data_IF_580013480836
#
_entry.id   IF_580013480836
#
_cell.length_a   1.000
_cell.length_b   1.000
_cell.length_c   1.000
_cell.angle_alpha   90.00
_cell.angle_beta   90.00
_cell.angle_gamma   90.00
#
_symmetry.space_group_name_H-M   'P 1'
#
loop_
_entity.id
_entity.type
_entity.pdbx_description
1 polymer ?
#
# COMPACT_ATOMS: atom_id res chain seq x y z
N UNK A 1 16.12 3.83 -8.86
CA UNK A 1 16.11 3.00 -7.57
C UNK A 1 17.54 2.92 -7.39
N UNK A 2 18.01 3.04 -6.08
CA UNK A 2 19.63 2.17 -5.55
C UNK A 2 18.63 0.74 -5.29
N UNK A 3 19.01 0.02 -6.22
CA UNK A 3 18.58 -1.72 -5.29
C UNK A 3 18.99 -2.43 -3.93
N UNK A 4 19.63 -0.98 -3.51
CA UNK A 4 19.88 -1.56 -1.54
C UNK A 4 18.90 -0.47 -1.12
N UNK A 5 18.41 0.14 -1.37
CA UNK A 5 17.45 1.31 -0.23
C UNK A 5 16.06 0.00 -0.07
N UNK A 6 15.91 0.02 1.86
CA UNK A 6 15.12 -0.28 1.66
C UNK A 6 13.97 0.26 1.37
N UNK A 7 12.25 -0.85 1.11
CA UNK A 7 11.39 -0.47 0.27
C UNK A 7 10.46 0.13 1.79
N UNK A 8 9.57 1.31 1.07
CA UNK A 8 8.05 1.51 1.67
C UNK A 8 7.25 1.53 0.77
N UNK A 9 6.00 1.79 1.12
CA UNK A 9 4.84 2.64 0.54
C UNK A 9 3.64 2.62 1.51
N UNK A 10 3.08 3.37 1.04
CA UNK A 10 2.03 3.68 1.84
C UNK A 10 0.36 3.80 1.39
N UNK A 11 -0.68 3.90 1.65
CA UNK A 11 -1.80 3.93 0.84
C UNK A 11 -2.18 5.33 1.61
N UNK A 12 -2.52 6.85 0.94
CA UNK A 12 -2.75 7.78 1.73
C UNK A 12 -4.32 7.70 2.47
N UNK A 13 -4.34 8.43 2.84
CA UNK A 13 -5.99 9.10 3.04
C UNK A 13 -6.90 9.52 2.22
N UNK A 14 -6.33 11.05 1.67
CA UNK A 14 -6.27 11.53 0.63
C UNK A 14 -5.71 11.14 -0.83
N UNK A 15 -6.20 11.25 -2.25
CA UNK A 15 -5.66 10.94 -3.13
C UNK A 15 -6.16 12.29 -3.53
N UNK A 16 -4.89 12.57 -4.62
CA UNK A 16 -5.16 13.89 -5.05
C UNK A 16 -6.17 14.33 -6.07
N UNK A 17 -6.83 15.59 -6.52
CA UNK A 17 -8.21 15.68 -7.22
C UNK A 17 -7.60 15.40 -8.80
N UNK A 18 -6.30 15.61 -9.72
CA UNK A 18 -6.08 15.22 -10.76
C UNK A 18 -5.48 13.96 -11.31
N UNK A 19 -5.22 12.90 -10.24
CA UNK A 19 -4.99 11.31 -10.19
C UNK A 19 -6.65 10.70 -10.13
N UNK A 20 -7.40 11.53 -9.46
CA UNK A 20 -9.01 10.63 -9.52
C UNK A 20 -9.36 11.08 -10.69
N UNK A 21 -9.09 12.30 -11.51
CA UNK A 21 -9.86 12.66 -12.46
C UNK A 21 -8.63 11.93 -13.91
N UNK A 22 -7.85 12.04 -13.79
CA UNK A 22 -7.29 10.98 -14.94
C UNK A 22 -7.60 9.26 -14.84
N UNK A 23 -8.00 8.84 -13.43
CA UNK A 23 -7.97 7.26 -13.43
C UNK A 23 -9.82 7.34 -13.42
N UNK A 24 -10.17 7.72 -13.16
CA UNK A 24 -12.13 8.35 -13.93
C UNK A 24 -11.93 8.13 -15.26
N UNK A 25 -10.81 8.91 -16.04
CA UNK A 25 -10.81 8.83 -17.37
C UNK A 25 -10.52 7.75 -18.23
N UNK A 26 -9.23 7.05 -17.30
CA UNK A 26 -9.20 5.66 -17.77
C UNK A 26 -10.06 4.34 -17.93
N UNK A 27 -10.61 4.76 -16.58
CA UNK A 27 -11.75 3.72 -16.38
C UNK A 27 -13.22 3.56 -17.69
N UNK A 28 -13.17 4.79 -18.16
CA UNK A 28 -14.42 5.27 -18.88
C UNK A 28 -13.61 5.03 -20.48
N UNK A 29 -12.36 5.51 -21.06
CA UNK A 29 -12.03 5.27 -22.05
C UNK A 29 -11.77 3.73 -22.64
N UNK A 30 -11.76 3.36 -21.10
CA UNK A 30 -11.07 1.51 -21.62
C UNK A 30 -12.35 0.81 -21.12
N UNK A 31 -13.73 1.23 -20.83
CA UNK A 31 -15.01 0.80 -20.77
C UNK A 31 -14.71 -0.22 -19.82
N UNK A 32 -13.79 0.01 -18.59
CA UNK A 32 -14.20 -0.70 -17.52
C UNK A 32 -14.79 -1.19 -16.39
N UNK A 33 -15.83 -2.51 -16.29
CA UNK A 33 -16.65 -2.66 -15.90
C UNK A 33 -16.43 -3.73 -14.85
N UNK A 34 -16.92 -4.03 -13.74
CA UNK A 34 -17.57 -5.40 -13.04
C UNK A 34 -16.45 -6.23 -12.94
N UNK A 35 -15.06 -5.32 -11.91
CA UNK A 35 -13.82 -5.95 -11.80
C UNK A 35 -12.87 -5.19 -11.69
N UNK A 36 -11.79 -5.74 -10.16
CA UNK A 36 -10.31 -4.90 -10.38
C UNK A 36 -9.92 -4.31 -10.95
N UNK A 37 -9.38 -3.04 -10.56
CA UNK A 37 -8.41 -2.59 -11.42
C UNK A 37 -7.42 -1.67 -10.76
N UNK A 38 -6.09 -1.68 -11.05
CA UNK A 38 -5.23 -0.91 -10.76
C UNK A 38 -4.47 0.37 -12.22
N UNK A 39 -4.11 0.98 -11.74
CA UNK A 39 -4.02 2.23 -13.06
C UNK A 39 -2.42 2.96 -12.28
N UNK A 40 -1.19 2.69 -12.99
CA UNK A 40 0.05 2.99 -12.55
C UNK A 40 0.18 4.65 -13.10
N UNK A 41 0.57 5.72 -12.54
CA UNK A 41 1.04 7.26 -13.22
C UNK A 41 2.22 7.26 -12.52
N UNK A 42 3.21 7.90 -13.09
CA UNK A 42 4.24 9.38 -12.72
C UNK A 42 3.79 10.18 -12.65
N UNK A 43 4.08 10.78 -11.08
CA UNK A 43 4.20 12.44 -11.44
C UNK A 43 5.51 12.79 -11.96
N UNK A 44 5.61 13.20 -12.89
CA UNK A 44 6.98 14.07 -13.11
C UNK A 44 7.16 15.00 -12.08
N UNK A 45 8.47 15.50 -11.63
CA UNK A 45 9.20 16.16 -11.16
C UNK A 45 8.92 17.84 -11.91
N UNK A 46 9.01 18.10 -13.04
CA UNK A 46 9.12 18.89 -13.52
C UNK A 46 8.00 20.43 -13.59
N UNK A 47 7.06 19.54 -13.52
CA UNK A 47 5.82 20.48 -14.02
C UNK A 47 4.17 19.61 -12.91
N UNK A 48 4.71 18.71 -12.22
CA UNK A 48 3.70 18.23 -11.60
C UNK A 48 2.48 17.01 -12.21
N UNK A 49 2.59 17.03 -13.54
CA UNK A 49 1.75 16.67 -14.18
C UNK A 49 2.06 14.78 -14.39
N UNK A 50 1.28 14.02 -14.70
CA UNK A 50 0.83 12.67 -14.62
C UNK A 50 0.73 12.47 -16.09
N UNK A 51 2.22 11.03 -16.01
CA UNK A 51 2.46 10.43 -17.11
C UNK A 51 1.67 8.98 -16.75
N UNK A 52 1.00 8.26 -17.45
CA UNK A 52 0.48 6.89 -17.44
C UNK A 52 1.33 6.03 -17.45
N UNK A 53 1.76 4.91 -16.68
CA UNK A 53 2.55 3.95 -16.90
C UNK A 53 1.87 2.58 -17.25
N UNK A 54 0.84 2.16 -16.28
CA UNK A 54 0.54 0.85 -16.41
C UNK A 54 -1.19 0.97 -16.27
N UNK A 55 -2.13 -0.07 -17.10
CA UNK A 55 -3.54 -0.44 -16.33
C UNK A 55 -3.47 -1.65 -16.73
N UNK A 56 -4.28 -2.17 -15.05
CA UNK A 56 -4.43 -3.73 -15.21
C UNK A 56 -5.83 -3.73 -14.90
N UNK A 57 -6.10 -4.41 -15.55
CA UNK A 57 -7.79 -5.08 -14.72
C UNK A 57 -7.76 -6.79 -14.05
N UNK A 58 -6.86 -6.27 -12.66
CA UNK A 58 -6.86 -7.34 -11.62
C UNK A 58 -6.22 -6.58 -10.49
N UNK A 59 -6.57 -6.95 -9.64
CA UNK A 59 -5.90 -6.26 -8.09
C UNK A 59 -4.24 -6.18 -8.36
N UNK A 60 -3.74 -5.32 -7.46
CA UNK A 60 -2.68 -4.63 -7.85
C UNK A 60 -1.56 -5.82 -7.11
N UNK A 61 -0.49 -6.25 -7.71
CA UNK A 61 0.56 -7.30 -6.64
C UNK A 61 0.61 -6.87 -5.16
N UNK A 62 1.61 -7.93 -4.52
CA UNK A 62 1.67 -7.88 -2.66
C UNK A 62 0.63 -7.88 -2.18
N UNK A 63 0.53 -7.60 -1.08
CA UNK A 63 -0.53 -7.16 -0.08
C UNK A 63 -1.22 -5.76 -0.25
N UNK A 64 -0.90 -5.20 -1.09
CA UNK A 64 -2.09 -4.02 -1.43
C UNK A 64 -3.50 -3.75 -1.37
N UNK A 65 -3.89 -4.98 -1.84
CA UNK A 65 -5.51 -5.62 -1.50
C UNK A 65 -5.63 -5.51 0.20
N UNK A 66 -4.75 -6.25 0.87
CA UNK A 66 -5.07 -6.31 2.19
C UNK A 66 -4.44 -4.76 3.13
N UNK A 67 -3.82 -4.07 2.43
CA UNK A 67 -4.02 -2.64 2.98
C UNK A 67 -4.61 -1.82 3.29
N UNK A 68 -5.96 -2.16 1.59
CA UNK A 68 -7.04 -1.28 1.86
C UNK A 68 -7.90 -1.52 2.97
N UNK A 69 -7.97 -2.87 3.10
CA UNK A 69 -8.83 -3.31 3.98
C UNK A 69 -8.55 -2.90 5.52
N UNK A 70 -6.97 -3.01 5.71
CA UNK A 70 -7.07 -2.47 7.14
C UNK A 70 -6.61 -0.63 7.14
N UNK A 71 -6.65 -0.22 6.10
CA UNK A 71 -6.56 1.26 6.01
C UNK A 71 -8.00 1.94 6.16
N UNK A 72 -9.80 0.94 6.07
CA UNK A 72 -10.71 1.29 6.01
C UNK A 72 -11.92 0.66 6.68
N UNK A 73 -11.22 -0.72 7.37
CA UNK A 73 -12.04 -0.97 8.33
C UNK A 73 -13.12 -1.98 7.50
N UNK A 74 -12.76 -2.38 6.32
CA UNK A 74 -13.46 -3.08 5.60
C UNK A 74 -13.38 -4.44 4.26
N UNK A 75 -13.99 -4.84 4.41
CA UNK A 75 -13.49 -6.59 3.21
C UNK A 75 -13.77 -5.83 2.13
N UNK A 76 -12.84 -5.69 0.99
CA UNK A 76 -12.98 -5.51 -0.38
C UNK A 76 -13.49 -6.47 -1.44
N UNK A 77 -13.13 -7.67 -0.55
CA UNK A 77 -13.11 -8.90 -1.07
C UNK A 77 -14.85 -9.17 -1.38
N UNK A 78 -15.57 -9.07 0.08
CA UNK A 78 -17.05 -8.96 -0.02
C UNK A 78 -17.72 -7.58 -0.52
N UNK A 79 -16.99 -6.68 -0.58
CA UNK A 79 -18.14 -5.83 -1.46
C UNK A 79 -18.27 -5.60 -2.97
N UNK A 80 -16.70 -6.66 -3.37
CA UNK A 80 -16.48 -7.00 -4.85
C UNK A 80 -17.72 -7.83 -4.99
N UNK A 81 -17.66 -8.84 -4.47
CA UNK A 81 -18.86 -9.90 -4.47
C UNK A 81 -20.37 -9.36 -4.63
N UNK A 82 -20.64 -8.06 -3.71
CA UNK A 82 -22.06 -7.70 -3.38
C UNK A 82 -21.90 -6.34 -5.02
N UNK A 83 -20.86 -6.26 -5.37
CA UNK A 83 -20.68 -5.50 -7.10
C UNK A 83 -21.29 -6.60 -7.70
N UNK A 84 -20.57 -7.98 -8.03
CA UNK A 84 -20.77 -8.34 -9.21
C UNK A 84 -22.57 -9.16 -8.78
N UNK A 85 -22.88 -9.63 -7.79
CA UNK A 85 -24.38 -10.01 -7.50
C UNK A 85 -25.12 -9.14 -7.88
N UNK A 86 -25.22 -8.10 -6.86
CA UNK A 86 -26.32 -7.53 -6.85
C UNK A 86 -25.91 -5.89 -7.31
N UNK A 87 -25.22 -5.63 -8.13
CA UNK A 87 -24.30 -4.28 -8.55
C UNK A 87 -24.07 -3.13 -7.61
N UNK A 88 -23.82 -3.86 -6.05
CA UNK A 88 -24.04 -2.99 -4.84
C UNK A 88 -22.40 -2.72 -4.27
N UNK A 89 -22.16 -1.24 -3.53
CA UNK A 89 -21.39 -1.41 -2.79
C UNK A 89 -21.90 -0.92 -1.71
N UNK A 90 -21.95 -1.11 -0.40
CA UNK A 90 -22.62 -1.26 0.40
C UNK A 90 -21.48 -0.69 1.51
N UNK A 91 -20.03 -0.64 1.88
CA UNK A 91 -19.30 -0.02 2.64
C UNK A 91 -18.95 1.93 2.46
N UNK A 92 -18.94 2.09 3.48
CA UNK A 92 -18.52 3.57 3.51
C UNK A 92 -17.38 3.60 3.46
N UNK A 93 -16.53 4.48 2.67
CA UNK A 93 -14.79 4.59 2.36
C UNK A 93 -14.33 5.65 3.42
N UNK A 94 -13.90 5.73 4.28
CA UNK A 94 -14.11 6.95 5.20
C UNK A 94 -12.29 7.23 5.66
N UNK A 95 -11.34 6.16 5.28
CA UNK A 95 -10.11 6.18 5.41
C UNK A 95 -9.35 6.57 6.60
N UNK A 96 -9.94 5.95 7.80
CA UNK A 96 -9.10 6.34 8.96
C UNK A 96 -7.93 6.05 8.92
N UNK A 97 -7.48 5.56 8.62
CA UNK A 97 -5.75 5.01 8.70
C UNK A 97 -5.01 5.60 7.57
N UNK A 98 -3.80 5.89 7.89
CA UNK A 98 -2.36 5.56 6.85
C UNK A 98 -2.39 4.18 7.32
N UNK A 99 -2.28 3.44 5.86
CA UNK A 99 -1.95 1.76 6.15
C UNK A 99 -0.61 2.15 5.38
N UNK A 100 0.97 1.61 6.04
CA UNK A 100 2.11 1.15 5.04
C UNK A 100 2.53 0.22 5.26
N UNK A 101 3.16 -0.53 4.11
CA UNK A 101 4.08 -1.50 4.01
C UNK A 101 5.58 -0.84 4.31
N UNK A 102 6.60 -1.36 4.86
CA UNK A 102 8.06 -1.14 5.25
C UNK A 102 8.71 -2.47 5.44
N UNK A 103 9.52 -2.66 4.30
CA UNK A 103 10.49 -3.72 4.18
C UNK A 103 12.00 -3.39 5.07
N UNK A 104 12.45 -4.64 5.41
CA UNK A 104 13.85 -4.80 5.62
C UNK A 104 14.39 -5.95 5.36
N UNK A 105 15.83 -5.67 4.71
CA UNK A 105 16.87 -6.80 4.18
C UNK A 105 17.20 -7.30 5.20
N UNK A 106 17.73 -8.37 4.91
CA UNK A 106 18.50 -9.76 5.64
C UNK A 106 20.02 -9.09 6.01
N UNK A 107 20.59 -8.80 4.88
CA UNK A 107 22.13 -8.10 5.02
C UNK A 107 22.07 -6.78 5.70
N UNK A 108 21.38 -5.87 6.20
CA UNK A 108 21.70 -4.42 6.84
C UNK A 108 21.89 -4.90 8.43
N UNK A 109 22.02 -4.02 9.26
CA UNK A 109 22.27 -4.54 10.82
C UNK A 109 21.23 -3.38 11.52
N UNK A 110 19.94 -3.71 11.59
CA UNK A 110 19.00 -2.83 11.85
C UNK A 110 19.60 -2.99 13.90
N UNK A 111 18.93 -1.76 14.51
CA UNK A 111 19.21 -1.28 16.20
C UNK A 111 18.09 -2.69 16.77
N UNK A 112 16.90 -2.81 16.15
CA UNK A 112 16.00 -3.77 16.64
C UNK A 112 15.95 -4.60 16.09
N UNK A 113 15.12 -5.95 16.60
CA UNK A 113 15.19 -7.59 16.24
C UNK A 113 13.52 -6.95 15.84
N UNK A 114 13.14 -8.03 14.62
CA UNK A 114 11.51 -7.80 14.45
C UNK A 114 10.95 -8.24 15.53
N UNK A 115 11.21 -9.06 16.82
CA UNK A 115 10.63 -9.71 18.09
C UNK A 115 10.27 -8.20 18.56
N UNK A 116 11.46 -7.07 19.08
CA UNK A 116 11.50 -6.17 19.30
C UNK A 116 10.13 -5.07 18.79
N UNK A 117 10.21 -4.89 17.60
CA UNK A 117 9.58 -4.37 16.71
C UNK A 117 7.59 -4.51 17.13
N UNK A 118 7.93 -6.15 16.54
CA UNK A 118 6.42 -6.43 16.97
C UNK A 118 6.09 -5.95 18.33
N UNK A 119 6.66 -6.46 19.43
CA UNK A 119 6.74 -5.70 20.59
C UNK A 119 5.69 -4.48 21.21
N UNK A 120 6.92 -3.77 20.23
CA UNK A 120 6.72 -2.15 20.83
C UNK A 120 5.45 -1.96 19.99
N UNK A 121 5.17 -2.26 19.01
CA UNK A 121 3.93 -1.52 17.73
C UNK A 121 3.00 -3.08 17.70
N UNK A 122 2.38 -3.46 18.61
CA UNK A 122 1.56 -4.65 18.39
C UNK A 122 0.40 -4.16 18.36
N UNK A 123 -0.41 -2.88 18.83
CA UNK A 123 -1.69 -2.04 17.88
C UNK A 123 -1.46 -1.81 17.07
N UNK A 124 -0.04 -1.18 16.18
CA UNK A 124 -0.43 -0.98 14.83
C UNK A 124 0.03 -1.77 13.71
N UNK A 125 1.08 -2.94 14.06
CA UNK A 125 1.32 -4.03 13.31
C UNK A 125 0.11 -4.82 12.73
N UNK A 126 -0.45 -4.94 11.82
CA UNK A 126 -1.18 -5.77 11.05
C UNK A 126 -1.06 -7.03 10.48
N UNK A 127 0.29 -6.70 9.97
CA UNK A 127 1.10 -8.09 9.22
C UNK A 127 2.41 -8.45 9.62
N UNK A 128 3.03 -9.26 9.70
CA UNK A 128 4.59 -9.69 9.28
C UNK A 128 5.02 -10.06 8.67
N UNK A 129 5.56 -10.08 7.29
CA UNK A 129 5.71 -11.51 6.18
C UNK A 129 7.24 -11.57 5.81
N UNK A 130 7.79 -13.09 5.41
CA UNK A 130 8.98 -13.00 5.26
C UNK A 130 8.49 -13.54 3.18
N UNK A 131 9.62 -12.60 3.01
CA UNK A 131 9.58 -12.54 1.70
C UNK A 131 9.78 -13.11 0.41
N UNK A 132 9.32 -13.79 -0.62
CA UNK A 132 10.31 -14.62 -1.17
C UNK A 132 11.50 -14.30 -1.70
N UNK A 133 12.87 -14.75 -1.93
CA UNK A 133 14.01 -14.52 -1.94
C UNK A 133 13.96 -14.31 -3.99
N UNK A 134 13.56 -14.49 -4.14
CA UNK A 134 12.63 -14.17 -5.47
C UNK A 134 12.40 -12.52 -5.80
N UNK A 135 11.93 -12.24 -5.14
CA UNK A 135 10.80 -11.00 -4.21
C UNK A 135 11.67 -9.73 -3.79
N UNK A 136 12.61 -10.40 -2.69
CA UNK A 136 13.71 -9.67 -2.08
C UNK A 136 14.61 -8.43 -2.30
N UNK A 137 15.25 -8.95 -3.81
CA UNK A 137 15.78 -7.78 -4.02
C UNK A 137 15.12 -6.13 -3.91
N UNK A 138 13.59 -6.36 -4.14
CA UNK A 138 12.94 -5.14 -4.37
C UNK A 138 11.88 -4.90 -3.03
N UNK A 139 11.25 -6.08 -3.00
CA UNK A 139 10.02 -5.72 -1.73
C UNK A 139 11.26 -6.25 -0.31
N UNK A 140 12.62 -6.18 -0.05
CA UNK A 140 12.96 -6.80 0.88
C UNK A 140 12.84 -7.98 1.22
N UNK A 141 13.27 -8.83 2.48
CA UNK A 141 13.42 -10.28 2.84
C UNK A 141 12.23 -10.03 3.73
N UNK A 142 11.67 -9.08 4.77
CA UNK A 142 10.61 -9.12 5.65
C UNK A 142 10.07 -7.96 5.22
N UNK A 143 8.25 -8.09 5.53
CA UNK A 143 7.37 -6.98 5.40
C UNK A 143 7.00 -6.60 6.21
N UNK A 144 6.79 -5.84 7.13
CA UNK A 144 6.04 -4.78 8.20
C UNK A 144 4.48 -4.40 7.49
N UNK A 145 3.45 -4.35 7.59
CA UNK A 145 2.15 -4.01 7.42
C UNK A 145 1.47 -3.64 8.25
N UNK A 146 1.84 -2.09 8.98
CA UNK A 146 1.29 -1.43 10.00
C UNK A 146 0.78 -0.44 9.38
N UNK A 147 -0.80 0.39 10.87
CA UNK A 147 -1.57 1.15 10.31
C UNK A 147 -1.29 2.44 11.15
N UNK A 148 -1.77 3.21 11.08
CA UNK A 148 -2.03 4.43 12.27
C UNK A 148 -2.94 5.99 11.51
N UNK A 149 -3.65 5.94 12.77
CA UNK A 149 -4.40 7.50 12.37
C UNK A 149 -3.94 9.14 11.62
N UNK A 150 -2.37 9.05 12.08
CA UNK A 150 -1.71 10.01 12.12
C UNK A 150 -0.21 9.95 11.32
N UNK A 151 -0.15 10.44 10.13
CA UNK A 151 1.16 10.37 9.08
C UNK A 151 2.39 10.56 10.01
N UNK A 152 2.59 11.53 11.05
CA UNK A 152 3.42 11.16 11.88
C UNK A 152 3.69 9.96 12.85
N UNK A 153 3.10 9.30 13.38
CA UNK A 153 2.83 8.29 13.92
C UNK A 153 3.87 7.10 12.79
N UNK A 154 2.94 7.24 11.98
CA UNK A 154 3.46 6.23 10.84
C UNK A 154 4.89 6.52 10.09
N UNK A 155 5.50 7.81 9.83
CA UNK A 155 7.25 8.14 10.09
C UNK A 155 7.79 7.78 10.94
N UNK A 156 7.45 7.89 12.18
CA UNK A 156 8.16 7.73 13.32
C UNK A 156 7.90 6.46 13.72
N UNK A 157 7.00 5.23 13.30
CA UNK A 157 7.51 3.59 13.42
C UNK A 157 8.51 3.42 11.98
N UNK A 158 8.27 3.69 10.98
CA UNK A 158 9.19 3.58 10.10
C UNK A 158 10.62 3.66 10.09
N UNK A 159 11.00 5.36 10.85
CA UNK A 159 12.25 5.40 11.22
C UNK A 159 12.90 4.59 12.29
N UNK A 160 12.09 3.71 13.11
CA UNK A 160 12.55 2.78 13.87
C UNK A 160 12.78 1.47 13.35
N UNK A 161 11.68 1.14 12.40
CA UNK A 161 11.99 -0.02 12.27
C UNK A 161 13.52 -0.12 11.02
N UNK A 162 13.57 1.46 10.41
CA UNK A 162 15.11 1.31 9.31
C UNK A 162 16.44 1.89 10.32
N UNK A 163 16.00 1.80 10.91
CA UNK A 163 17.34 2.64 12.72
C UNK A 163 18.32 1.57 12.69
N UNK A 164 19.33 1.91 12.23
CA UNK A 164 20.95 1.21 11.74
C UNK A 164 21.61 1.56 12.72
N UNK A 165 22.43 0.59 13.15
CA UNK A 165 23.42 0.96 14.81
C UNK A 165 24.97 1.43 13.81
#
# INVERSE_FOLDING_TARGET
AHLDSDMYYYVPRDIEEDLKDYGRRCVKAFDIRERFFHIEFFRKSDDQSLMALELNCRLPGGNTPEMWNYANDFDIYREYANVVVDQHFSSTIERPYFCCYVSRKSFRNYTYTEEQIKDRYSEQIMSIESIPGIFSQIMGDVGFILRTPERAEMDHIISEIWQEN
#
